data_IF_759355985187
#
_entry.id   IF_759355985187
#
_cell.length_a   1.000
_cell.length_b   1.000
_cell.length_c   1.000
_cell.angle_alpha   90.00
_cell.angle_beta   90.00
_cell.angle_gamma   90.00
#
_symmetry.space_group_name_H-M   'P 1'
#
loop_
_entity.id
_entity.type
_entity.pdbx_description
1 polymer ?
#
# COMPACT_ATOMS: atom_id res chain seq x y z
N UNK A 1 -7.81 -22.88 -9.98
CA UNK A 1 -9.15 -22.54 -10.86
C UNK A 1 -9.07 -21.17 -11.35
N UNK A 2 -9.57 -21.34 -12.55
CA UNK A 2 -9.63 -20.69 -13.51
C UNK A 2 -10.43 -19.22 -13.62
N UNK A 3 -10.19 -18.10 -12.61
CA UNK A 3 -10.68 -16.76 -12.96
C UNK A 3 -10.66 -16.41 -15.13
N UNK A 4 -11.47 -16.72 -15.74
CA UNK A 4 -11.57 -16.26 -17.34
C UNK A 4 -11.15 -14.62 -17.31
N UNK A 5 -10.07 -14.46 -18.04
CA UNK A 5 -10.02 -12.98 -18.81
C UNK A 5 -11.03 -13.07 -19.70
N UNK A 6 -12.60 -13.02 -19.56
CA UNK A 6 -13.09 -12.04 -20.36
C UNK A 6 -13.35 -10.64 -20.58
N UNK A 7 -13.29 -10.32 -21.71
CA UNK A 7 -12.93 -8.63 -21.77
C UNK A 7 -12.06 -7.78 -21.20
N UNK A 8 -10.81 -8.60 -21.50
CA UNK A 8 -9.29 -7.76 -21.52
C UNK A 8 -9.16 -6.57 -20.38
N UNK A 9 -9.44 -6.49 -19.46
CA UNK A 9 -10.22 -6.18 -18.05
C UNK A 9 -8.96 -6.53 -17.35
N UNK A 10 -7.57 -5.91 -17.43
CA UNK A 10 -6.83 -6.69 -16.34
C UNK A 10 -7.37 -5.69 -15.01
N UNK A 11 -8.16 -6.30 -14.10
CA UNK A 11 -8.69 -5.90 -12.61
C UNK A 11 -7.66 -5.98 -11.73
N UNK A 12 -7.19 -5.12 -11.08
CA UNK A 12 -5.85 -5.17 -9.96
C UNK A 12 -7.02 -6.38 -9.50
N UNK A 13 -6.13 -7.18 -8.87
CA UNK A 13 -6.41 -7.81 -7.83
C UNK A 13 -6.76 -7.79 -6.32
N UNK A 14 -7.44 -6.24 -6.60
CA UNK A 14 -8.02 -5.16 -4.93
C UNK A 14 -9.62 -5.92 -5.24
N UNK A 15 -9.82 -6.48 -5.92
CA UNK A 15 -11.95 -6.93 -6.49
C UNK A 15 -11.32 -8.23 -5.20
N UNK A 16 -11.04 -9.05 -5.70
CA UNK A 16 -10.97 -10.27 -4.74
C UNK A 16 -9.76 -10.63 -4.42
N UNK A 17 -8.77 -10.44 -3.30
CA UNK A 17 -7.71 -10.54 -2.88
C UNK A 17 -7.34 -11.79 -2.36
N UNK A 18 -6.42 -13.05 -3.08
CA UNK A 18 -5.64 -14.02 -2.29
C UNK A 18 -5.29 -13.62 -1.03
N UNK A 19 -6.17 -14.17 -0.15
CA UNK A 19 -5.72 -13.71 1.41
C UNK A 19 -4.81 -14.81 2.28
N UNK A 20 -4.53 -15.62 1.71
CA UNK A 20 -4.09 -17.09 1.87
C UNK A 20 -2.75 -17.44 1.07
N UNK A 21 -2.51 -16.99 -0.06
CA UNK A 21 -1.21 -16.91 -1.11
C UNK A 21 -0.34 -16.19 -0.35
N UNK A 22 1.03 -17.12 -1.12
CA UNK A 22 2.25 -15.52 -0.56
C UNK A 22 2.17 -14.42 -1.33
N UNK A 23 2.65 -13.60 -0.88
CA UNK A 23 2.30 -12.19 -0.61
C UNK A 23 2.94 -11.77 -2.15
N UNK A 24 2.68 -11.75 -3.44
CA UNK A 24 2.85 -11.12 -4.49
C UNK A 24 3.44 -9.96 -4.59
N UNK A 25 3.16 -9.05 -3.89
CA UNK A 25 3.08 -7.45 -3.32
C UNK A 25 4.67 -7.38 -3.45
N UNK A 26 4.89 -6.44 -4.76
CA UNK A 26 6.14 -5.66 -4.55
C UNK A 26 6.46 -4.39 -4.31
N UNK A 27 5.49 -4.04 -3.49
CA UNK A 27 5.54 -2.49 -2.34
C UNK A 27 6.72 -2.50 -1.59
N UNK A 28 7.17 -3.19 -1.18
CA UNK A 28 8.16 -3.54 0.07
C UNK A 28 9.83 -2.99 -0.80
N UNK A 29 10.03 -3.79 -1.85
CA UNK A 29 10.69 -3.56 -2.82
C UNK A 29 11.23 -2.23 -3.35
N UNK A 30 10.03 -1.65 -3.41
CA UNK A 30 9.91 -0.42 -4.31
C UNK A 30 9.91 0.58 -3.08
N UNK A 31 9.66 0.17 -1.58
CA UNK A 31 10.01 1.51 -0.98
C UNK A 31 11.20 1.28 -0.28
N UNK A 32 11.58 0.18 -0.26
CA UNK A 32 13.26 0.30 0.05
C UNK A 32 14.11 0.77 -1.05
N UNK A 33 13.93 0.75 -2.35
CA UNK A 33 14.47 0.72 -3.61
C UNK A 33 15.66 -0.30 -4.00
N UNK A 34 15.04 -1.28 -3.68
CA UNK A 34 15.96 -3.04 -4.10
C UNK A 34 15.20 -3.04 -5.71
N UNK A 35 14.57 -2.04 -6.01
CA UNK A 35 13.77 -2.11 -7.18
C UNK A 35 13.24 -1.01 -7.71
N UNK A 36 14.15 -0.70 -8.80
CA UNK A 36 13.98 0.68 -9.56
C UNK A 36 12.37 1.09 -9.93
N UNK A 37 11.72 1.88 -9.76
CA UNK A 37 10.63 2.19 -9.87
C UNK A 37 10.44 2.45 -11.85
N UNK A 38 11.28 3.01 -12.17
CA UNK A 38 11.24 3.41 -14.16
C UNK A 38 11.68 1.88 -14.31
N UNK A 39 12.41 1.17 -14.13
CA UNK A 39 12.58 -0.28 -14.85
C UNK A 39 11.17 -0.98 -14.22
N UNK A 40 10.88 -0.70 -13.35
CA UNK A 40 9.35 -1.73 -13.07
C UNK A 40 8.50 -0.99 -14.16
N UNK A 41 8.20 0.20 -14.46
CA UNK A 41 7.28 0.87 -14.97
C UNK A 41 7.96 -0.04 -16.52
N UNK A 42 8.67 0.08 -17.46
CA UNK A 42 8.94 -0.21 -18.53
C UNK A 42 8.70 -1.49 -18.82
N UNK A 43 8.99 -2.57 -17.78
CA UNK A 43 8.77 -4.29 -17.61
C UNK A 43 7.61 -4.42 -17.67
N UNK A 44 6.95 -3.75 -16.82
CA UNK A 44 5.53 -3.90 -16.98
C UNK A 44 4.26 -3.53 -18.54
N UNK A 45 4.74 -2.56 -18.70
CA UNK A 45 4.69 -2.19 -20.31
C UNK A 45 5.07 -3.13 -21.44
N UNK A 46 6.03 -3.84 -21.50
CA UNK A 46 7.03 -4.40 -22.08
C UNK A 46 5.82 -6.20 -22.17
N UNK A 47 6.10 -6.31 -20.89
CA UNK A 47 5.43 -7.76 -20.63
C UNK A 47 4.03 -7.65 -21.06
N UNK A 48 3.26 -6.78 -20.77
CA UNK A 48 1.74 -6.60 -21.54
C UNK A 48 1.82 -6.71 -22.64
N UNK A 49 2.53 -5.69 -23.54
CA UNK A 49 2.61 -5.62 -24.92
C UNK A 49 2.91 -7.10 -25.59
N UNK A 50 3.84 -7.91 -25.23
CA UNK A 50 4.15 -9.19 -25.40
C UNK A 50 3.34 -10.15 -25.06
N UNK A 51 2.07 -10.05 -24.52
CA UNK A 51 1.30 -10.65 -23.50
C UNK A 51 -0.16 -10.54 -24.59
N UNK A 52 -0.55 -9.10 -24.93
CA UNK A 52 -1.74 -8.98 -25.64
C UNK A 52 -1.78 -8.60 -26.98
N UNK A 53 -0.71 -8.75 -27.63
CA UNK A 53 -0.52 -9.20 -29.14
C UNK A 53 -0.97 -7.50 -30.17
N UNK A 54 -0.72 -6.23 -29.31
CA UNK A 54 -0.92 -4.75 -29.90
C UNK A 54 -2.34 -4.33 -29.97
N UNK A 55 -2.62 -5.00 -28.87
CA UNK A 55 -4.24 -4.55 -27.83
C UNK A 55 -3.41 -3.21 -26.81
N UNK A 56 -3.58 -2.01 -27.69
CA UNK A 56 -3.27 -1.15 -26.17
C UNK A 56 -3.65 -1.74 -25.09
N UNK A 57 -3.01 -1.37 -23.62
CA UNK A 57 -3.62 -1.01 -22.05
C UNK A 57 -4.37 -0.57 -22.39
N UNK A 58 -5.56 -1.09 -21.24
CA UNK A 58 -6.88 0.07 -21.01
C UNK A 58 -6.29 1.61 -20.58
N UNK A 59 -6.44 2.57 -20.61
CA UNK A 59 -5.50 3.81 -20.50
C UNK A 59 -5.03 3.72 -18.61
N UNK A 60 -4.42 3.55 -18.62
CA UNK A 60 -3.81 3.96 -17.12
C UNK A 60 -3.81 2.95 -15.77
N UNK A 61 -5.24 2.21 -16.58
CA UNK A 61 -5.04 0.75 -15.28
C UNK A 61 -3.70 0.44 -14.38
N UNK A 62 -3.16 -0.51 -15.33
CA UNK A 62 -1.71 -1.24 -15.42
C UNK A 62 -1.07 -0.60 -14.53
N UNK A 63 -0.61 0.95 -14.52
CA UNK A 63 0.37 1.67 -14.13
C UNK A 63 -0.09 2.86 -13.22
N UNK A 64 -1.04 2.70 -12.73
CA UNK A 64 -2.21 3.29 -11.72
C UNK A 64 -1.48 3.59 -10.35
N UNK A 65 -1.06 2.41 -10.01
CA UNK A 65 -0.65 2.06 -8.82
C UNK A 65 0.81 2.73 -8.47
N UNK A 66 1.64 2.88 -9.59
CA UNK A 66 2.54 3.63 -9.42
C UNK A 66 2.44 5.04 -9.69
N UNK A 67 1.74 5.48 -10.24
CA UNK A 67 1.27 7.21 -10.57
C UNK A 67 0.40 7.72 -9.35
N UNK A 68 0.13 6.62 -8.40
CA UNK A 68 -0.63 6.53 -6.81
C UNK A 68 0.35 6.98 -6.01
N UNK A 69 1.91 6.52 -6.24
CA UNK A 69 3.15 6.43 -5.53
C UNK A 69 3.71 7.31 -5.52
N UNK A 70 3.60 8.32 -6.67
CA UNK A 70 4.51 9.60 -7.58
C UNK A 70 3.77 10.64 -6.77
N UNK A 71 1.91 10.76 -6.82
CA UNK A 71 1.17 11.41 -6.17
C UNK A 71 1.59 11.81 -5.21
N UNK A 72 1.92 10.87 -3.99
CA UNK A 72 1.70 11.07 -2.21
C UNK A 72 3.26 11.76 -2.58
N UNK A 73 4.38 11.56 -2.69
CA UNK A 73 5.44 11.84 -2.98
C UNK A 73 5.74 13.10 -3.30
N UNK A 74 4.62 13.58 -4.52
CA UNK A 74 4.69 15.23 -5.19
C UNK A 74 4.01 15.98 -4.17
N UNK A 75 2.68 15.25 -3.53
CA UNK A 75 2.14 16.01 -2.74
C UNK A 75 2.92 16.08 -0.90
N UNK A 76 3.75 15.39 -0.85
CA UNK A 76 4.67 15.43 0.28
C UNK A 76 5.58 16.06 0.14
N UNK A 77 6.39 16.55 -1.06
CA UNK A 77 7.91 17.24 -1.26
C UNK A 77 7.75 18.41 -0.48
N UNK A 78 6.54 18.93 -1.09
CA UNK A 78 6.69 20.66 -0.52
C UNK A 78 6.04 20.52 0.96
N UNK A 79 5.63 19.68 1.30
CA UNK A 79 4.79 19.75 3.01
C UNK A 79 5.38 19.08 3.78
N UNK A 80 6.15 19.92 4.46
CA UNK A 80 6.77 19.29 6.02
C UNK A 80 5.93 18.21 6.99
N UNK A 81 4.67 19.19 7.03
CA UNK A 81 3.63 18.80 8.04
C UNK A 81 2.80 17.14 7.48
N UNK A 82 2.73 16.82 6.19
CA UNK A 82 2.11 16.18 5.34
C UNK A 82 1.73 14.30 6.30
N UNK A 83 2.81 14.30 7.16
CA UNK A 83 2.20 13.48 8.00
C UNK A 83 1.38 13.76 9.18
N UNK A 84 1.31 15.01 9.62
CA UNK A 84 0.70 15.52 10.88
C UNK A 84 -0.87 15.88 10.59
N UNK A 85 -1.54 15.86 11.42
CA UNK A 85 -2.81 16.65 11.09
C UNK A 85 -3.28 18.20 11.32
N UNK A 86 -2.21 18.88 12.94
CA UNK A 86 -2.20 19.90 13.09
C UNK A 86 -1.05 20.37 12.04
N UNK A 87 -0.97 21.74 11.74
CA UNK A 87 -0.08 22.36 11.03
C UNK A 87 -0.38 22.14 9.48
N UNK A 88 -1.00 21.43 9.37
CA UNK A 88 -1.08 20.36 7.72
C UNK A 88 -1.54 21.35 7.02
N UNK A 89 -1.75 22.09 6.15
CA UNK A 89 -2.92 23.18 5.26
C UNK A 89 -3.82 22.66 4.30
N UNK A 90 -3.46 21.37 3.92
CA UNK A 90 -4.39 20.09 3.53
C UNK A 90 -5.26 19.05 3.84
N UNK A 91 -4.93 19.47 5.57
CA UNK A 91 -5.36 18.24 6.74
C UNK A 91 -6.59 18.89 7.07
N UNK A 92 -7.70 18.51 7.17
CA UNK A 92 -8.92 18.91 8.18
C UNK A 92 -8.65 18.31 9.25
N UNK A 93 -9.36 19.68 10.07
CA UNK A 93 -8.64 19.28 11.23
C UNK A 93 -10.25 18.88 12.26
N UNK A 94 -10.05 17.43 12.34
CA UNK A 94 -10.88 16.45 13.63
C UNK A 94 -10.73 16.31 14.77
N UNK A 95 -11.54 16.67 15.42
CA UNK A 95 -11.35 16.27 16.70
C UNK A 95 -11.55 14.75 17.12
N UNK A 96 -10.43 13.95 16.99
CA UNK A 96 -10.43 12.49 17.55
C UNK A 96 -10.09 12.01 18.55
N UNK A 97 -11.07 10.95 19.11
CA UNK A 97 -11.26 10.22 20.54
C UNK A 97 -9.76 9.61 20.89
N UNK A 98 -9.20 10.30 21.53
CA UNK A 98 -8.18 9.50 22.28
C UNK A 98 -8.47 8.43 23.18
N UNK A 99 -8.48 7.30 23.03
CA UNK A 99 -8.52 6.27 23.55
C UNK A 99 -8.01 5.19 23.73
N UNK A 100 -6.85 5.25 24.34
CA UNK A 100 -5.20 4.25 24.09
C UNK A 100 -5.50 2.87 23.99
N UNK A 101 -6.61 2.48 25.06
CA UNK A 101 -6.80 1.11 25.37
C UNK A 101 -7.50 0.27 23.65
N UNK A 102 -8.60 1.53 23.55
CA UNK A 102 -9.03 0.73 22.21
C UNK A 102 -8.24 0.98 21.25
N UNK A 103 -7.24 1.60 20.53
CA UNK A 103 -5.84 1.46 20.15
C UNK A 103 -5.05 0.46 19.91
N UNK A 104 -4.83 0.10 21.47
CA UNK A 104 -3.78 -1.25 21.78
C UNK A 104 -4.88 -2.19 21.59
N UNK A 105 -6.18 -2.15 21.97
CA UNK A 105 -6.99 -3.78 21.29
C UNK A 105 -7.30 -3.99 19.83
N UNK A 106 -7.17 -2.36 18.73
CA UNK A 106 -6.88 -2.67 17.79
C UNK A 106 -5.71 -3.09 17.07
N UNK A 107 -4.55 -2.38 17.35
CA UNK A 107 -3.55 -3.23 17.53
C UNK A 107 -2.86 -4.64 16.90
N UNK A 108 -3.61 -5.04 18.26
CA UNK A 108 -3.76 -6.36 18.84
C UNK A 108 -4.62 -7.54 18.25
N UNK A 109 -5.41 -6.90 17.33
CA UNK A 109 -6.33 -7.70 16.65
C UNK A 109 -7.74 -8.33 17.87
N UNK A 110 -7.66 -7.39 19.07
CA UNK A 110 -8.73 -8.42 19.73
C UNK A 110 -10.19 -6.89 19.91
N UNK A 111 -10.46 -6.39 18.94
CA UNK A 111 -11.82 -5.98 18.84
C UNK A 111 -12.75 -6.15 18.81
N UNK A 112 -13.13 -7.45 18.75
CA UNK A 112 -14.43 -8.29 19.02
C UNK A 112 -14.98 -8.53 17.40
N UNK A 113 -14.27 -8.05 16.88
CA UNK A 113 -15.04 -7.46 15.37
C UNK A 113 -13.84 -9.00 14.49
N UNK A 114 -14.33 -9.84 14.21
CA UNK A 114 -13.85 -11.42 13.40
C UNK A 114 -12.74 -10.88 12.50
N UNK A 115 -13.31 -10.47 11.41
CA UNK A 115 -12.48 -9.77 10.11
C UNK A 115 -11.55 -8.34 10.05
N UNK A 116 -11.58 -7.85 11.24
CA UNK A 116 -10.70 -7.08 11.25
C UNK A 116 -9.46 -7.51 12.65
N UNK A 117 -10.11 -8.34 13.29
CA UNK A 117 -8.94 -9.25 14.41
C UNK A 117 -8.18 -10.14 13.35
N UNK A 118 -8.66 -10.22 12.32
CA UNK A 118 -7.83 -11.38 11.22
C UNK A 118 -6.96 -10.87 10.42
N UNK A 119 -7.65 -9.58 10.17
CA UNK A 119 -6.46 -8.49 9.32
C UNK A 119 -5.23 -8.14 9.87
N UNK A 120 -5.63 -7.51 11.24
CA UNK A 120 -4.46 -7.05 12.05
C UNK A 120 -3.27 -8.26 12.38
N UNK A 121 -3.92 -8.99 12.54
CA UNK A 121 -3.13 -10.60 13.40
C UNK A 121 -2.43 -10.92 12.00
N UNK A 122 -2.57 -10.34 10.36
CA UNK A 122 -2.08 -11.31 9.41
C UNK A 122 -1.06 -10.08 9.46
N UNK A 123 -0.80 -9.01 9.97
CA UNK A 123 -0.85 -7.66 9.59
C UNK A 123 1.08 -7.82 10.16
N UNK A 124 0.71 -8.25 11.68
CA UNK A 124 1.66 -8.02 12.47
C UNK A 124 2.19 -9.56 12.24
N UNK A 125 1.28 -10.75 11.68
CA UNK A 125 2.61 -12.26 11.72
C UNK A 125 3.69 -11.72 10.12
N UNK A 126 2.79 -11.29 9.31
CA UNK A 126 3.49 -11.24 7.94
C UNK A 126 4.49 -10.05 7.44
N UNK A 127 4.16 -9.20 8.39
CA UNK A 127 5.08 -7.99 8.41
C UNK A 127 6.05 -7.17 9.49
N UNK A 128 5.92 -8.19 10.47
CA UNK A 128 6.68 -8.30 11.83
C UNK A 128 8.46 -7.58 11.43
N UNK A 129 9.31 -8.15 10.44
CA UNK A 129 10.39 -7.33 9.85
C UNK A 129 10.36 -6.21 8.97
N UNK A 130 9.15 -5.39 8.21
CA UNK A 130 8.80 -4.36 7.64
C UNK A 130 8.83 -3.38 8.71
N UNK A 131 8.07 -3.87 9.96
CA UNK A 131 7.86 -2.84 11.25
C UNK A 131 8.77 -2.59 12.44
N UNK A 132 9.66 -4.00 12.01
CA UNK A 132 11.13 -3.38 12.65
C UNK A 132 11.81 -2.44 12.39
N UNK A 133 11.88 -2.40 11.00
CA UNK A 133 12.66 -1.61 10.31
C UNK A 133 11.99 -0.02 10.18
N UNK A 134 10.99 0.02 10.33
CA UNK A 134 10.23 1.28 10.64
C UNK A 134 10.58 1.91 12.10
N UNK A 135 10.81 1.24 12.90
CA UNK A 135 11.07 1.66 14.42
C UNK A 135 12.53 1.86 14.86
N UNK A 136 12.88 1.55 13.83
CA UNK A 136 14.41 1.46 13.90
C UNK A 136 14.82 3.46 12.48
N UNK A 137 14.15 3.59 11.87
CA UNK A 137 14.23 4.97 11.16
C UNK A 137 13.32 6.01 11.84
N UNK A 138 12.51 5.63 13.20
CA UNK A 138 12.05 6.76 13.85
C UNK A 138 12.83 7.32 14.89
N UNK A 139 13.60 8.78 15.00
CA UNK A 139 14.35 8.89 15.87
C UNK A 139 13.59 8.82 17.18
N UNK A 140 14.11 8.71 18.22
CA UNK A 140 13.95 9.00 19.74
C UNK A 140 14.06 10.09 20.08
N UNK A 141 13.29 11.19 19.94
CA UNK A 141 13.03 12.75 20.22
C UNK A 141 11.68 12.51 20.82
N UNK A 142 11.56 12.34 22.23
CA UNK A 142 10.76 12.58 23.39
C UNK A 142 12.12 12.62 24.48
N UNK A 143 12.70 13.70 24.89
CA UNK A 143 12.80 14.27 26.10
C UNK A 143 13.00 15.47 26.22
#
# INVERSE_FOLDING_TARGET
>A
MTSGGQDGYILPNQVNPDLLGPPMSMSAALRFGCLSVRKFYWDVQATYERINRGHPPPSHSLTAQLIWREFFYCMSANNAKYSEMEGNPICIQIPWYKKPDQLAAWEEGRTGYPFIDACMRQLRKTLHGIFTLNSLSAPSRLA
#
